data_IF_229725366533
#
_entry.id   IF_229725366533
#
_cell.length_a   1.000
_cell.length_b   1.000
_cell.length_c   1.000
_cell.angle_alpha   90.00
_cell.angle_beta   90.00
_cell.angle_gamma   90.00
#
_symmetry.space_group_name_H-M   'P 1'
#
loop_
_entity.id
_entity.type
_entity.pdbx_description
1 polymer ?
#
# COMPACT_ATOMS: atom_id res chain seq x y z
N UNK A 1 -10.08 -8.74 -11.93
CA UNK A 1 -8.99 -8.68 -12.90
C UNK A 1 -7.91 -9.44 -13.20
N UNK A 2 -6.94 -9.72 -11.68
CA UNK A 2 -5.74 -10.12 -11.53
C UNK A 2 -5.88 -11.75 -11.58
N UNK A 3 -7.51 -12.19 -10.80
CA UNK A 3 -8.04 -13.51 -10.81
C UNK A 3 -8.29 -14.25 -12.48
N UNK A 4 -7.43 -13.58 -13.23
CA UNK A 4 -8.39 -13.79 -14.71
C UNK A 4 -7.09 -14.67 -15.17
N UNK A 5 -5.70 -13.95 -14.88
CA UNK A 5 -4.17 -14.38 -15.29
C UNK A 5 -3.63 -15.42 -14.25
N UNK A 6 -3.65 -16.50 -14.86
CA UNK A 6 -3.64 -17.84 -14.32
C UNK A 6 -2.40 -17.90 -13.67
N UNK A 7 -1.45 -17.40 -13.82
CA UNK A 7 0.06 -17.01 -12.68
C UNK A 7 -0.11 -16.03 -11.78
N UNK A 8 -1.23 -15.43 -11.37
CA UNK A 8 -2.11 -14.98 -9.75
C UNK A 8 -3.11 -14.80 -9.76
N UNK A 9 -3.87 -16.04 -9.88
CA UNK A 9 -4.66 -16.50 -9.56
C UNK A 9 -4.67 -16.94 -8.19
N UNK A 10 -3.27 -17.81 -8.19
CA UNK A 10 -3.13 -18.75 -7.28
C UNK A 10 -3.39 -17.81 -5.46
N UNK A 11 -2.99 -16.56 -6.33
CA UNK A 11 -2.22 -15.32 -5.00
C UNK A 11 -3.20 -14.46 -4.55
N UNK A 12 -4.73 -14.78 -5.03
CA UNK A 12 -5.95 -14.23 -4.81
C UNK A 12 -6.90 -15.26 -3.96
N UNK A 13 -6.99 -14.40 -2.88
CA UNK A 13 -7.96 -15.09 -1.11
C UNK A 13 -9.32 -14.87 -0.98
N UNK A 14 -10.49 -15.44 -1.19
CA UNK A 14 -11.41 -15.56 -0.66
C UNK A 14 -11.55 -16.31 0.50
N UNK A 15 -11.77 -15.21 1.78
CA UNK A 15 -12.45 -15.93 2.99
C UNK A 15 -13.39 -15.70 3.02
N UNK A 16 -14.52 -17.01 3.64
CA UNK A 16 -15.84 -17.15 3.50
C UNK A 16 -16.07 -17.52 5.21
N UNK A 17 -17.40 -16.66 5.15
CA UNK A 17 -18.11 -17.45 6.68
C UNK A 17 -19.62 -17.90 6.13
N UNK A 18 -19.28 -19.17 6.69
CA UNK A 18 -20.66 -20.16 6.57
C UNK A 18 -21.62 -19.81 7.76
N UNK A 19 -22.85 -19.30 7.50
CA UNK A 19 -23.58 -18.98 8.92
C UNK A 19 -23.79 -20.22 8.52
N UNK A 20 -25.40 -19.73 9.53
CA UNK A 20 -25.95 -21.25 10.51
C UNK A 20 -27.04 -22.09 9.71
N UNK A 21 -27.48 -21.74 8.84
CA UNK A 21 -28.10 -21.84 7.50
C UNK A 21 -27.39 -22.25 6.51
N UNK A 22 -25.89 -22.53 6.72
CA UNK A 22 -25.49 -22.85 5.18
C UNK A 22 -24.85 -21.45 4.07
N UNK A 23 -25.65 -20.16 4.71
CA UNK A 23 -25.03 -19.51 3.95
C UNK A 23 -23.82 -19.11 3.82
N UNK A 24 -23.29 -18.51 2.66
CA UNK A 24 -21.61 -17.88 2.24
C UNK A 24 -21.82 -17.02 2.34
N UNK A 25 -20.95 -16.15 2.88
CA UNK A 25 -20.71 -14.23 2.85
C UNK A 25 -19.05 -14.53 2.69
N UNK A 26 -18.67 -13.39 1.67
CA UNK A 26 -17.06 -13.19 1.95
C UNK A 26 -16.79 -12.64 2.61
N UNK A 27 -16.32 -13.05 3.67
CA UNK A 27 -15.98 -12.06 4.82
C UNK A 27 -14.63 -10.94 4.62
N UNK A 28 -13.67 -11.89 3.87
CA UNK A 28 -12.48 -11.15 3.68
C UNK A 28 -11.91 -11.21 2.62
N UNK A 29 -10.89 -10.34 1.33
CA UNK A 29 -10.36 -10.87 0.73
C UNK A 29 -8.80 -10.14 0.66
N UNK A 30 -8.38 -11.47 0.10
CA UNK A 30 -6.40 -11.45 0.50
C UNK A 30 -5.80 -11.27 -1.26
N UNK A 31 -5.23 -10.18 -1.31
CA UNK A 31 -4.76 -9.76 -2.94
C UNK A 31 -3.90 -9.04 -2.65
N UNK A 32 -2.65 -10.65 -3.57
CA UNK A 32 -1.41 -10.62 -3.49
C UNK A 32 -0.58 -11.15 -4.61
N UNK A 33 0.63 -10.43 -5.27
CA UNK A 33 1.04 -10.61 -6.76
C UNK A 33 2.56 -11.10 -6.34
N UNK A 34 3.09 -11.91 -7.20
CA UNK A 34 4.30 -12.11 -7.21
C UNK A 34 5.14 -11.53 -8.34
N UNK A 35 6.24 -11.27 -7.55
CA UNK A 35 7.64 -10.57 -8.96
C UNK A 35 8.78 -11.32 -8.71
N UNK A 36 9.38 -10.73 -9.61
CA UNK A 36 11.19 -10.93 -9.87
C UNK A 36 11.93 -9.73 -9.15
N UNK A 37 12.47 -10.20 -8.20
CA UNK A 37 13.47 -8.74 -7.14
C UNK A 37 14.53 -9.36 -8.04
N UNK A 38 15.62 -8.33 -8.39
CA UNK A 38 16.48 -9.13 -9.04
C UNK A 38 17.88 -9.30 -7.80
N UNK A 39 17.63 -7.98 -6.51
CA UNK A 39 18.47 -8.06 -5.44
C UNK A 39 18.54 -9.26 -4.38
N UNK A 40 17.54 -10.22 -4.73
CA UNK A 40 17.34 -11.32 -4.11
C UNK A 40 18.39 -12.47 -4.36
N UNK A 41 18.86 -12.55 -6.14
CA UNK A 41 19.25 -13.70 -6.26
C UNK A 41 20.95 -13.47 -5.62
N UNK A 42 21.40 -12.13 -5.35
CA UNK A 42 22.98 -12.15 -4.46
C UNK A 42 22.64 -12.52 -3.04
N UNK A 43 21.55 -12.57 -2.89
CA UNK A 43 21.19 -13.19 -1.30
C UNK A 43 22.14 -14.41 -1.41
N UNK A 44 21.48 -15.99 -1.87
CA UNK A 44 21.81 -16.79 -2.26
C UNK A 44 23.23 -16.82 -1.84
N UNK A 45 24.50 -16.06 -1.82
CA UNK A 45 25.63 -16.16 -2.37
C UNK A 45 26.17 -15.37 -0.71
N UNK A 46 25.34 -13.96 -0.70
CA UNK A 46 26.10 -13.43 0.32
C UNK A 46 25.33 -13.60 1.61
N UNK A 47 24.16 -13.90 2.03
CA UNK A 47 23.14 -13.87 2.69
C UNK A 47 22.47 -13.02 3.13
N UNK A 48 21.30 -12.16 3.70
CA UNK A 48 20.54 -11.71 3.72
C UNK A 48 20.81 -10.11 4.64
N UNK A 49 21.09 -8.73 3.89
CA UNK A 49 21.50 -7.65 3.78
C UNK A 49 20.44 -6.42 3.88
N UNK A 50 20.24 -6.00 4.90
CA UNK A 50 19.51 -5.10 4.78
C UNK A 50 19.30 -3.60 3.85
N UNK A 51 20.65 -3.73 3.40
CA UNK A 51 20.59 -3.00 1.79
C UNK A 51 19.51 -2.90 0.53
N UNK A 52 19.57 -4.58 0.41
CA UNK A 52 18.76 -5.15 -0.46
C UNK A 52 17.22 -4.14 -0.27
N UNK A 53 16.61 -3.63 0.79
CA UNK A 53 15.88 -3.21 1.12
C UNK A 53 15.77 -1.61 0.66
N UNK A 54 16.93 -0.94 0.34
CA UNK A 54 17.01 0.12 -0.58
C UNK A 54 16.72 -0.25 -2.27
N UNK A 55 16.65 -1.28 -2.98
CA UNK A 55 16.26 -1.25 -4.42
C UNK A 55 14.34 -0.99 -4.24
N UNK A 56 13.56 -1.40 -3.19
CA UNK A 56 12.46 -1.24 -3.20
C UNK A 56 11.62 -0.16 -3.95
N UNK A 57 11.12 0.18 -4.55
CA UNK A 57 11.02 1.13 -5.86
C UNK A 57 9.60 1.94 -4.57
N UNK A 58 10.59 3.55 -4.53
CA UNK A 58 9.80 4.77 -4.21
C UNK A 58 8.27 4.37 -4.62
N UNK A 59 7.91 4.02 -5.91
CA UNK A 59 7.00 3.89 -6.62
C UNK A 59 5.87 2.82 -5.98
N UNK A 60 6.11 2.21 -4.88
CA UNK A 60 5.28 1.59 -3.91
C UNK A 60 4.24 0.83 -4.75
N UNK A 61 3.39 0.91 -4.10
CA UNK A 61 1.92 -0.12 -5.07
C UNK A 61 2.11 -0.35 -6.27
N UNK A 62 2.06 1.13 -7.28
CA UNK A 62 1.78 0.94 -8.45
C UNK A 62 3.35 0.74 -9.40
N UNK A 63 4.12 0.69 -8.74
CA UNK A 63 5.30 -0.19 -9.35
C UNK A 63 5.37 -1.88 -9.20
N UNK A 64 4.99 -2.27 -8.28
CA UNK A 64 5.05 -3.54 -7.83
C UNK A 64 3.83 -4.55 -8.18
N UNK A 65 2.32 -3.77 -8.65
CA UNK A 65 1.34 -4.16 -9.79
C UNK A 65 1.95 -4.15 -11.07
N UNK A 66 2.24 -3.28 -11.31
CA UNK A 66 2.53 -3.10 -13.05
C UNK A 66 3.73 -4.12 -12.94
N UNK A 67 5.17 -4.31 -12.48
CA UNK A 67 5.74 -5.29 -12.73
C UNK A 67 5.86 -6.68 -12.23
N UNK A 68 4.80 -7.33 -11.58
CA UNK A 68 3.89 -7.77 -11.71
C UNK A 68 2.83 -8.55 -12.89
N UNK A 69 2.10 -7.69 -13.21
CA UNK A 69 1.21 -7.58 -13.75
C UNK A 69 2.31 -7.88 -15.44
N UNK A 70 3.15 -7.13 -15.42
CA UNK A 70 3.88 -7.78 -16.37
C UNK A 70 4.49 -9.00 -17.18
N UNK A 71 5.04 -9.10 -15.86
CA UNK A 71 5.96 -10.38 -15.59
C UNK A 71 4.96 -11.14 -15.75
N UNK A 72 3.42 -11.15 -15.05
CA UNK A 72 2.36 -12.45 -15.92
C UNK A 72 2.12 -13.13 -16.76
N UNK A 73 2.42 -11.95 -17.84
CA UNK A 73 2.35 -12.11 -19.41
C UNK A 73 3.48 -11.91 -20.21
N UNK A 74 4.39 -11.64 -19.73
CA UNK A 74 5.43 -12.37 -20.62
C UNK A 74 7.11 -13.48 -20.06
N UNK A 75 7.60 -13.47 -21.20
CA UNK A 75 8.78 -14.23 -21.04
C UNK A 75 10.00 -13.97 -19.76
N UNK A 76 9.59 -13.34 -18.90
CA UNK A 76 10.53 -12.69 -17.85
C UNK A 76 11.29 -13.88 -17.12
N UNK A 77 12.77 -13.30 -15.96
CA UNK A 77 12.52 -14.28 -14.58
C UNK A 77 11.27 -14.47 -14.19
N UNK A 78 11.70 -16.08 -13.50
CA UNK A 78 10.29 -16.27 -12.62
C UNK A 78 10.43 -15.32 -11.43
N UNK A 79 9.10 -15.18 -11.31
CA UNK A 79 9.20 -14.71 -9.92
C UNK A 79 9.72 -15.64 -8.79
N UNK A 80 10.23 -14.46 -7.49
CA UNK A 80 11.15 -14.66 -6.60
C UNK A 80 11.12 -14.32 -5.24
N UNK A 81 9.70 -13.72 -5.12
CA UNK A 81 8.87 -12.58 -4.22
C UNK A 81 7.52 -12.49 -3.96
N UNK A 82 6.86 -12.31 -2.97
CA UNK A 82 5.46 -11.96 -2.52
C UNK A 82 4.98 -10.84 -2.75
N UNK A 83 4.14 -10.31 -3.11
CA UNK A 83 3.90 -8.49 -2.65
C UNK A 83 2.45 -8.69 -2.13
N UNK A 84 1.93 -8.05 -0.91
CA UNK A 84 0.64 -8.17 -0.72
C UNK A 84 0.43 -6.75 -1.54
N UNK A 85 -0.86 -6.60 -1.89
CA UNK A 85 -1.37 -5.59 -2.77
C UNK A 85 -2.89 -5.11 -1.40
N UNK A 86 -3.79 -5.95 -0.80
CA UNK A 86 -4.63 -5.56 -0.10
C UNK A 86 -5.22 -6.72 0.83
N UNK A 87 -5.25 -6.32 2.11
CA UNK A 87 -5.93 -7.23 3.20
C UNK A 87 -7.33 -6.38 3.29
N UNK A 88 -8.98 -6.72 2.98
CA UNK A 88 -9.88 -6.25 2.79
C UNK A 88 -10.79 -7.13 3.75
N UNK A 89 -11.66 -6.63 5.04
CA UNK A 89 -12.15 -7.07 5.91
C UNK A 89 -13.62 -6.48 5.93
N UNK A 90 -14.74 -7.01 5.82
CA UNK A 90 -15.81 -6.43 5.90
C UNK A 90 -15.98 -6.53 7.34
N UNK A 91 -17.21 -5.03 7.42
CA UNK A 91 -17.03 -4.51 8.55
C UNK A 91 -17.73 -5.36 9.47
N UNK A 92 -18.57 -5.87 9.61
CA UNK A 92 -18.93 -7.14 10.32
C UNK A 92 -18.29 -8.15 10.86
N UNK A 93 -17.37 -8.39 10.16
CA UNK A 93 -16.13 -9.29 10.86
C UNK A 93 -14.87 -8.72 11.08
N UNK A 94 -14.95 -7.75 11.34
CA UNK A 94 -13.83 -7.09 11.90
C UNK A 94 -13.40 -6.97 13.48
N UNK A 95 -11.97 -6.95 13.79
CA UNK A 95 -12.01 -7.29 15.24
C UNK A 95 -11.83 -9.21 15.79
N UNK A 96 -12.13 -9.93 14.53
CA UNK A 96 -12.07 -11.26 14.82
C UNK A 96 -10.70 -12.08 14.53
N UNK A 97 -9.67 -11.45 14.36
CA UNK A 97 -8.17 -12.00 13.74
C UNK A 97 -8.30 -12.49 12.62
N UNK A 98 -9.63 -11.88 11.49
CA UNK A 98 -9.24 -12.28 10.33
C UNK A 98 -8.51 -11.20 9.25
N UNK A 99 -8.20 -10.39 9.45
CA UNK A 99 -6.97 -9.41 9.11
C UNK A 99 -5.43 -10.18 9.15
N UNK A 100 -5.15 -10.80 10.16
CA UNK A 100 -4.27 -11.68 10.79
C UNK A 100 -4.23 -13.22 9.88
N UNK A 101 -4.81 -14.19 9.44
CA UNK A 101 -5.10 -15.15 9.23
C UNK A 101 -5.04 -14.94 7.65
N UNK A 102 -5.37 -13.76 6.78
CA UNK A 102 -5.40 -13.35 5.61
C UNK A 102 -3.88 -13.32 5.08
N UNK A 103 -3.27 -12.32 5.69
CA UNK A 103 -1.19 -12.15 5.88
C UNK A 103 -0.97 -13.42 6.08
N UNK A 104 -1.49 -14.35 6.80
CA UNK A 104 -0.84 -15.84 7.35
C UNK A 104 -0.84 -16.71 6.17
N UNK A 105 -1.86 -16.64 5.61
CA UNK A 105 -2.32 -17.17 4.27
C UNK A 105 -1.34 -16.47 2.71
N UNK A 106 -1.49 -15.25 2.93
CA UNK A 106 -0.11 -14.92 1.60
C UNK A 106 1.49 -15.40 2.20
N UNK A 107 2.01 -15.49 3.47
CA UNK A 107 3.33 -15.73 3.54
C UNK A 107 3.19 -17.55 3.31
N UNK A 108 2.02 -18.21 3.75
CA UNK A 108 2.18 -19.15 3.68
C UNK A 108 2.43 -19.53 1.65
N UNK A 109 1.16 -19.24 1.51
CA UNK A 109 1.37 -19.17 -0.49
C UNK A 109 2.58 -19.05 -0.73
N UNK A 110 3.06 -17.88 -0.93
CA UNK A 110 4.77 -17.83 -0.48
C UNK A 110 5.88 -18.35 -0.81
N UNK A 111 5.91 -18.94 0.51
CA UNK A 111 6.86 -20.59 1.33
C UNK A 111 6.65 -21.45 0.39
N UNK A 112 5.16 -22.08 -0.16
CA UNK A 112 4.72 -22.93 -0.83
C UNK A 112 5.64 -23.12 -2.45
N UNK A 113 5.86 -21.64 -2.50
CA UNK A 113 6.46 -21.30 -4.12
C UNK A 113 7.89 -21.32 -3.74
N UNK A 114 8.26 -21.02 -2.86
CA UNK A 114 10.08 -21.07 -2.63
C UNK A 114 10.33 -19.69 -2.79
N UNK A 115 9.19 -18.79 -2.33
CA UNK A 115 9.61 -17.39 -2.22
C UNK A 115 10.08 -16.92 -0.64
N UNK A 116 10.79 -16.51 -0.26
CA UNK A 116 11.86 -15.91 0.82
C UNK A 116 11.55 -15.02 1.58
N UNK A 117 10.89 -14.12 0.61
CA UNK A 117 10.14 -12.98 1.51
C UNK A 117 8.57 -12.70 1.22
N UNK A 118 8.13 -11.75 1.60
CA UNK A 118 6.53 -11.33 1.72
C UNK A 118 7.27 -9.58 2.15
N UNK A 119 6.68 -8.66 0.74
CA UNK A 119 6.47 -7.41 1.17
C UNK A 119 5.41 -6.28 1.31
N UNK A 120 5.08 -5.73 1.35
CA UNK A 120 3.80 -4.75 1.67
C UNK A 120 3.79 -3.34 1.57
N UNK A 121 3.71 -2.48 0.68
CA UNK A 121 3.73 -1.05 0.72
C UNK A 121 2.38 -0.94 1.12
N UNK A 122 2.98 -0.46 2.59
CA UNK A 122 1.45 -0.21 3.62
C UNK A 122 0.58 1.07 3.14
N UNK A 123 -0.34 1.44 3.29
CA UNK A 123 -0.96 2.36 3.29
C UNK A 123 -1.46 2.62 5.18
N UNK A 124 -0.63 3.56 5.80
CA UNK A 124 -1.43 3.94 7.08
C UNK A 124 -2.69 4.18 7.03
N UNK A 125 -3.33 3.72 8.63
CA UNK A 125 -4.68 4.04 8.51
C UNK A 125 -5.67 5.46 9.45
N UNK A 126 -4.22 5.77 10.05
CA UNK A 126 -4.49 6.88 11.02
C UNK A 126 -3.62 8.43 10.24
N UNK A 127 -2.94 8.22 9.63
CA UNK A 127 -2.29 9.05 8.77
C UNK A 127 -2.60 10.01 8.22
N UNK A 128 -4.20 10.41 7.52
CA UNK A 128 -4.91 10.88 7.23
C UNK A 128 -5.28 11.92 8.10
N UNK A 129 -5.61 11.59 9.65
CA UNK A 129 -5.73 12.52 10.64
C UNK A 129 -4.63 13.42 11.00
N UNK A 130 -3.71 13.14 10.17
CA UNK A 130 -2.13 14.36 10.48
C UNK A 130 -1.83 14.87 8.89
N UNK A 131 -2.39 15.09 8.19
CA UNK A 131 -2.20 15.24 6.59
C UNK A 131 -0.93 16.12 6.15
N UNK A 132 -0.09 17.12 7.29
CA UNK A 132 0.95 17.67 7.33
C UNK A 132 2.31 17.56 8.02
N UNK A 133 1.76 16.12 8.48
CA UNK A 133 3.29 15.29 9.25
C UNK A 133 3.33 15.49 7.87
N UNK A 134 4.72 15.32 7.81
CA UNK A 134 5.59 14.51 6.86
C UNK A 134 5.95 12.71 7.54
N UNK A 135 5.65 11.89 5.96
CA UNK A 135 5.22 10.49 6.54
C UNK A 135 6.80 9.87 7.31
N UNK A 136 8.09 10.16 7.17
CA UNK A 136 9.36 10.41 7.97
C UNK A 136 8.98 10.75 9.48
N UNK A 137 8.42 11.55 9.88
CA UNK A 137 8.26 12.26 11.14
C UNK A 137 7.19 11.14 11.90
N UNK A 138 5.77 10.71 10.67
CA UNK A 138 4.88 10.53 11.50
C UNK A 138 5.52 8.57 11.46
N UNK A 139 5.92 8.23 11.02
CA UNK A 139 6.78 6.60 11.11
C UNK A 139 7.80 6.19 12.08
N UNK A 140 8.19 7.31 12.83
CA UNK A 140 8.92 7.68 14.11
C UNK A 140 7.97 7.82 15.67
N UNK A 141 6.31 7.98 14.85
CA UNK A 141 5.51 8.14 15.77
C UNK A 141 5.62 6.73 16.60
N UNK A 142 5.35 6.55 18.21
CA UNK A 142 5.44 5.39 18.57
C UNK A 142 4.38 5.00 19.98
N UNK A 143 3.45 4.60 20.21
CA UNK A 143 2.87 3.68 21.41
C UNK A 143 3.91 3.98 22.59
N UNK A 144 3.43 3.82 24.00
CA UNK A 144 4.08 3.78 25.02
C UNK A 144 5.15 2.16 25.42
N UNK A 145 4.21 1.21 25.00
CA UNK A 145 4.59 -0.05 24.53
C UNK A 145 6.64 -0.19 23.54
N UNK A 146 6.29 1.03 22.84
CA UNK A 146 7.60 0.63 21.95
C UNK A 146 7.25 0.52 20.21
N UNK A 147 5.72 0.43 20.34
CA UNK A 147 5.01 -0.38 18.65
C UNK A 147 4.78 0.69 17.70
N UNK A 148 4.91 0.71 17.01
CA UNK A 148 4.19 2.05 16.08
C UNK A 148 2.99 2.70 16.04
N UNK A 149 3.16 3.74 16.26
CA UNK A 149 1.91 4.35 16.69
C UNK A 149 0.51 4.26 15.79
N UNK A 150 0.65 3.59 14.13
CA UNK A 150 -0.32 3.90 13.28
C UNK A 150 -0.90 2.29 13.66
N UNK A 151 -2.35 1.58 13.83
CA UNK A 151 -2.61 0.58 14.35
C UNK A 151 -2.28 -0.46 13.27
N UNK A 152 -2.12 -0.26 11.88
CA UNK A 152 -2.18 -1.05 10.65
C UNK A 152 -0.25 -1.51 10.56
N UNK A 153 0.46 -0.43 10.09
CA UNK A 153 1.69 -0.47 10.83
C UNK A 153 2.17 -2.05 12.59
N UNK A 154 1.36 -1.12 13.51
CA UNK A 154 1.54 -2.06 14.75
C UNK A 154 1.41 -3.40 14.30
N UNK A 155 -0.05 -3.52 13.32
CA UNK A 155 -0.32 -5.33 12.95
C UNK A 155 0.26 -6.12 12.66
N UNK A 156 1.17 -5.30 11.69
CA UNK A 156 1.84 -6.16 11.13
C UNK A 156 3.67 -6.72 11.94
N UNK A 157 3.89 -5.44 12.66
CA UNK A 157 4.82 -5.67 13.60
C UNK A 157 4.78 -6.73 14.24
N UNK A 158 3.51 -6.78 15.08
CA UNK A 158 2.93 -7.99 15.84
C UNK A 158 3.17 -9.09 14.98
N UNK A 159 2.96 -9.00 14.14
CA UNK A 159 2.80 -10.40 13.37
C UNK A 159 4.28 -10.72 12.31
N UNK A 160 5.26 -10.24 12.94
CA UNK A 160 6.92 -10.26 12.71
C UNK A 160 7.43 -9.42 11.28
N UNK A 161 6.43 -8.88 11.11
CA UNK A 161 6.65 -7.46 9.84
C UNK A 161 7.76 -6.34 10.33
N UNK A 162 8.89 -6.37 9.30
CA UNK A 162 9.30 -5.15 9.82
C UNK A 162 10.07 -4.15 8.90
N UNK A 163 9.92 -2.57 9.39
CA UNK A 163 9.91 -1.38 8.47
C UNK A 163 11.13 -1.86 7.29
N UNK A 164 10.79 -1.30 6.20
CA UNK A 164 11.80 -1.44 5.23
C UNK A 164 12.23 -0.03 5.10
N UNK A 165 11.53 0.79 4.45
CA UNK A 165 11.52 2.22 4.04
C UNK A 165 10.16 2.60 3.58
N UNK A 166 10.36 4.11 3.50
CA UNK A 166 9.48 5.03 2.83
C UNK A 166 9.04 4.75 1.47
N UNK A 167 7.46 4.41 0.88
CA UNK A 167 7.69 4.48 -0.68
C UNK A 167 7.01 5.56 -0.99
N UNK A 168 7.99 6.92 -1.38
CA UNK A 168 7.67 8.56 -1.48
C UNK A 168 6.26 8.76 -2.40
N UNK A 169 5.78 7.74 -3.19
CA UNK A 169 5.04 8.25 -4.61
C UNK A 169 4.23 7.04 -5.02
N UNK A 170 3.99 6.21 -3.42
CA UNK A 170 3.26 4.82 -3.73
C UNK A 170 2.01 4.62 -4.60
N UNK A 171 1.60 6.03 -4.49
CA UNK A 171 0.23 6.13 -5.56
C UNK A 171 0.06 7.73 -5.91
N UNK A 172 -0.30 7.89 -7.41
CA UNK A 172 -0.30 9.27 -7.69
C UNK A 172 -0.86 9.61 -8.81
N UNK A 173 -1.98 10.56 -8.52
CA UNK A 173 -3.07 11.02 -8.99
C UNK A 173 -3.17 11.87 -9.86
N UNK A 174 -2.93 12.61 -10.76
CA UNK A 174 -3.48 13.78 -11.40
C UNK A 174 -5.10 13.81 -11.69
N UNK A 175 -5.51 14.99 -11.71
CA UNK A 175 -6.93 15.51 -12.51
C UNK A 175 -7.16 16.69 -12.59
N UNK A 176 -7.70 17.28 -13.48
CA UNK A 176 -8.38 18.39 -13.77
C UNK A 176 -9.28 19.02 -12.37
N UNK A 177 -9.12 20.48 -11.81
CA UNK A 177 -9.77 20.79 -10.74
C UNK A 177 -11.20 20.01 -11.11
N UNK A 178 -12.36 19.97 -12.49
CA UNK A 178 -13.27 19.20 -12.43
C UNK A 178 -13.53 18.24 -12.21
N UNK A 179 -12.35 17.04 -12.01
CA UNK A 179 -12.35 15.76 -11.58
C UNK A 179 -12.14 15.79 -10.33
N UNK A 180 -11.05 16.36 -9.46
CA UNK A 180 -10.69 16.51 -8.47
C UNK A 180 -12.28 17.24 -7.53
N UNK A 181 -13.37 17.65 -7.90
CA UNK A 181 -14.21 18.25 -7.40
C UNK A 181 -15.50 16.66 -7.78
N UNK A 182 -15.45 16.45 -8.71
CA UNK A 182 -16.30 14.92 -8.57
C UNK A 182 -15.72 13.94 -8.04
N UNK A 183 -14.18 13.70 -8.00
CA UNK A 183 -13.87 12.80 -6.73
C UNK A 183 -14.28 12.92 -5.26
N UNK A 184 -13.73 14.25 -4.70
CA UNK A 184 -13.93 14.38 -3.25
C UNK A 184 -14.74 15.56 -2.80
N UNK A 185 -15.71 15.73 -4.05
CA UNK A 185 -16.18 17.28 -3.68
C UNK A 185 -15.66 18.07 -2.84
N UNK A 186 -14.30 18.96 -3.74
CA UNK A 186 -13.35 19.74 -3.52
C UNK A 186 -13.45 20.52 -4.37
N UNK A 187 -13.63 21.85 -4.44
CA UNK A 187 -12.97 22.57 -5.45
C UNK A 187 -11.99 23.55 -5.24
N UNK A 188 -10.79 22.59 -6.32
CA UNK A 188 -9.59 23.18 -5.28
C UNK A 188 -9.21 24.85 -5.54
N UNK A 189 -9.98 25.01 -7.09
CA UNK A 189 -9.45 26.76 -7.52
C UNK A 189 -10.25 27.48 -6.16
N UNK A 190 -11.17 26.81 -5.67
CA UNK A 190 -12.18 27.98 -4.36
C UNK A 190 -11.68 27.68 -3.31
N UNK A 191 -10.75 26.42 -2.96
CA UNK A 191 -9.94 26.10 -1.53
C UNK A 191 -8.90 27.45 -1.90
N UNK A 192 -7.81 27.74 -2.92
CA UNK A 192 -6.99 28.68 -2.98
C UNK A 192 -7.04 29.97 -3.01
N UNK A 193 -8.31 30.51 -3.26
CA UNK A 193 -8.97 31.32 -3.16
C UNK A 193 -8.98 32.05 -1.63
N UNK A 194 -9.09 31.28 -0.47
CA UNK A 194 -9.35 31.31 0.70
C UNK A 194 -8.14 31.00 1.13
N UNK A 195 -7.06 30.84 0.84
CA UNK A 195 -5.70 31.23 0.96
C UNK A 195 -5.10 32.39 1.26
N UNK A 196 -3.85 32.69 2.19
CA UNK A 196 -3.70 33.93 2.48
C UNK A 196 -2.29 33.94 1.69
N UNK A 197 -2.46 35.34 0.72
CA UNK A 197 -1.49 35.70 -0.35
C UNK A 197 -1.97 34.95 -1.78
N UNK A 198 -3.00 34.63 -2.21
CA UNK A 198 -3.13 33.39 -2.65
C UNK A 198 -2.75 33.94 -4.66
N UNK A 199 -2.16 34.76 -4.74
CA UNK A 199 -1.65 35.66 -5.87
C UNK A 199 -0.03 35.21 -5.77
N UNK A 200 0.66 34.80 -5.04
CA UNK A 200 1.98 34.70 -4.54
C UNK A 200 2.21 33.29 -4.58
N UNK A 201 1.42 32.22 -4.69
CA UNK A 201 1.60 30.52 -4.54
C UNK A 201 1.84 30.35 -6.09
N UNK A 202 2.74 29.70 -6.40
CA UNK A 202 2.80 28.92 -7.59
C UNK A 202 1.99 27.48 -7.69
N UNK A 203 2.19 26.97 -6.57
CA UNK A 203 1.10 25.25 -5.90
C UNK A 203 1.08 25.68 -4.20
N UNK A 204 -0.57 25.29 -4.62
CA UNK A 204 -0.93 25.28 -2.97
C UNK A 204 -1.10 23.88 -2.24
N UNK A 205 -1.00 23.36 -1.38
CA UNK A 205 -1.06 22.27 -0.31
C UNK A 205 -2.54 22.45 0.11
N UNK A 206 -3.55 21.38 -0.76
CA UNK A 206 -5.00 21.25 -0.12
C UNK A 206 -5.27 20.25 0.50
N UNK A 207 -6.09 20.04 1.56
CA UNK A 207 -6.15 18.61 2.53
C UNK A 207 -7.29 18.40 1.85
N UNK A 208 -7.62 16.61 1.19
CA UNK A 208 -8.64 16.27 0.92
C UNK A 208 -9.11 15.69 2.07
N UNK A 209 -10.53 14.96 2.34
CA UNK A 209 -10.70 13.56 2.72
C UNK A 209 -10.40 12.79 2.76
N UNK A 210 -9.68 11.94 3.19
CA UNK A 210 -9.00 10.44 3.38
C UNK A 210 -7.90 10.59 2.81
N UNK A 211 -7.43 11.75 2.16
CA UNK A 211 -5.79 11.95 2.02
C UNK A 211 -4.77 11.98 3.27
N UNK A 212 -3.58 10.95 2.71
CA UNK A 212 -2.69 11.10 3.90
C UNK A 212 -1.45 12.28 3.98
N UNK A 213 -1.88 12.66 2.78
CA UNK A 213 -0.99 13.98 2.40
C UNK A 213 -2.20 15.35 1.49
N UNK A 214 -1.54 16.47 1.56
CA UNK A 214 -2.30 17.69 0.26
C UNK A 214 -1.94 17.13 -1.27
N UNK A 215 -3.21 17.67 -1.63
CA UNK A 215 -3.09 17.87 -2.95
C UNK A 215 -2.37 18.55 -3.09
N UNK A 216 -1.29 18.85 -4.38
CA UNK A 216 -0.49 19.78 -4.72
C UNK A 216 -1.44 20.50 -6.01
N UNK A 217 -2.01 21.78 -5.47
CA UNK A 217 -3.10 22.46 -6.51
C UNK A 217 -1.99 23.49 -7.48
N UNK A 218 -1.93 23.46 -8.80
CA UNK A 218 -0.84 24.07 -9.91
C UNK A 218 -2.44 25.07 -10.34
N UNK A 219 -2.56 26.43 -9.87
CA UNK A 219 -4.00 27.12 -10.55
C UNK A 219 -3.79 27.64 -12.60
N UNK A 220 -2.44 27.43 -13.00
CA UNK A 220 -1.81 27.85 -14.05
C UNK A 220 -2.66 26.92 -14.75
N UNK A 221 -2.47 25.74 -14.61
CA UNK A 221 -3.11 24.84 -15.50
C UNK A 221 -4.31 23.94 -15.00
N UNK A 222 -4.97 24.58 -14.02
CA UNK A 222 -5.60 24.07 -13.22
C UNK A 222 -6.23 22.69 -12.67
N UNK A 223 -4.49 22.68 -12.52
CA UNK A 223 -4.06 20.86 -11.93
C UNK A 223 -4.52 20.55 -10.99
N UNK A 224 -4.63 19.39 -10.44
CA UNK A 224 -4.28 18.90 -8.55
C UNK A 224 -3.05 17.95 -9.22
N UNK A 225 -2.14 17.47 -8.06
CA UNK A 225 -1.44 16.53 -8.13
C UNK A 225 -1.47 15.73 -6.43
N UNK A 226 -1.60 14.54 -6.65
CA UNK A 226 -1.51 13.42 -5.27
C UNK A 226 -0.39 13.01 -5.23
N UNK A 227 0.38 13.14 -4.08
CA UNK A 227 1.61 12.11 -4.29
C UNK A 227 1.35 11.46 -3.01
N UNK A 228 0.69 10.44 -2.83
CA UNK A 228 0.22 9.18 -1.62
C UNK A 228 1.91 8.47 -0.97
N UNK A 229 2.29 8.91 -0.15
CA UNK A 229 3.20 8.26 0.47
C UNK A 229 2.55 6.24 0.80
N UNK A 230 2.99 5.65 0.62
CA UNK A 230 3.18 4.21 1.70
C UNK A 230 4.66 3.88 2.64
N UNK A 231 4.41 2.82 3.40
CA UNK A 231 5.92 2.36 4.31
C UNK A 231 5.69 0.82 3.86
N UNK A 232 7.05 0.33 3.18
CA UNK A 232 7.39 -0.42 2.80
C UNK A 232 7.57 -1.65 4.11
N UNK A 233 6.45 -2.86 4.19
CA UNK A 233 6.86 -3.99 5.49
C UNK A 233 7.33 -4.59 4.71
N UNK A 234 8.06 -5.56 5.48
CA UNK A 234 8.38 -7.05 4.74
C UNK A 234 8.78 -8.28 6.14
N UNK A 235 8.42 -9.24 5.53
CA UNK A 235 8.28 -10.50 6.12
C UNK A 235 9.30 -11.58 5.41
N UNK A 236 10.37 -11.67 6.24
CA UNK A 236 11.46 -12.92 6.04
C UNK A 236 10.39 -14.15 6.28
N UNK A 237 10.01 -15.37 5.31
CA UNK A 237 9.46 -16.41 5.14
C UNK A 237 10.65 -17.87 5.76
#
# INVERSE_FOLDING_TARGET
MLSRLAPLARFQFAFVHVGPQGQEIIAGLGRSIPFYWPELETVSTAGWRPELLDSLPAQGYGAILTAGVQQSQGDGPAPNALSALSVTVQPAYRRTGLAELIIDTMKRAASLEGFSVLIAPLRPTQKNRFPDVPMEHYLHWMTESGLPFDPWLRKHVRLGGQVAKIATRSMVVSGTREEWKSWVGIDLHQEMQRAPDPGKMKTLPIRIPGGLVPVEYQPEDEMGVYVEPNIWIYYRL
#
